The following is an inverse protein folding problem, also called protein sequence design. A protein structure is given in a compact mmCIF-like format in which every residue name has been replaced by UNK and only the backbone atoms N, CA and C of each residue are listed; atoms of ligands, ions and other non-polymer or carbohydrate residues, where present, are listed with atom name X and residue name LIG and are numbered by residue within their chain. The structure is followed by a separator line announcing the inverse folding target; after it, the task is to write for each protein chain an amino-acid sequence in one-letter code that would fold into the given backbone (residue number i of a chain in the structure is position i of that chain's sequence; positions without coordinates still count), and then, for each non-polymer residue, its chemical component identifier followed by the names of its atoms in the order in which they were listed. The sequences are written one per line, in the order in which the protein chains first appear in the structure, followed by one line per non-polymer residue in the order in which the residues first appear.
data_IF_035057277772
#
_entry.id   IF_035057277772
#
_cell.length_a   1.000
_cell.length_b   1.000
_cell.length_c   1.000
_cell.angle_alpha   90.00
_cell.angle_beta   90.00
_cell.angle_gamma   90.00
#
_symmetry.space_group_name_H-M   'P 1'
#
loop_
_entity.id
_entity.type
_entity.pdbx_description
1 polymer ?
#
# COMPACT_ATOMS: atom_id res chain seq x y z
N UNK A 1 2.86 -24.44 -25.02
CA UNK A 1 4.02 -23.88 -24.99
C UNK A 1 4.45 -22.91 -23.78
N UNK A 2 4.71 -23.43 -22.71
CA UNK A 2 4.89 -22.38 -21.78
C UNK A 2 6.08 -21.72 -21.98
N UNK A 3 5.85 -20.04 -21.86
CA UNK A 3 6.48 -19.13 -21.54
C UNK A 3 7.93 -19.64 -19.95
N UNK A 4 8.27 -20.30 -20.44
CA UNK A 4 9.43 -20.86 -19.41
C UNK A 4 10.65 -21.55 -19.77
N UNK A 5 10.80 -21.46 -21.33
CA UNK A 5 12.12 -21.39 -21.68
C UNK A 5 13.30 -20.66 -21.39
N UNK A 6 12.80 -19.83 -20.74
CA UNK A 6 14.00 -18.61 -20.49
C UNK A 6 13.98 -18.27 -19.11
N UNK A 7 14.95 -19.16 -18.86
CA UNK A 7 15.00 -18.77 -17.27
C UNK A 7 15.27 -17.35 -16.62
N UNK A 8 15.98 -16.44 -17.54
CA UNK A 8 15.90 -14.97 -17.44
C UNK A 8 14.08 -14.35 -17.08
N UNK A 9 13.43 -14.82 -17.57
CA UNK A 9 11.69 -14.63 -17.25
C UNK A 9 11.44 -14.91 -15.90
N UNK A 10 11.98 -15.84 -15.46
CA UNK A 10 11.22 -16.39 -14.37
C UNK A 10 12.44 -15.91 -13.23
N UNK A 11 13.53 -15.38 -13.40
CA UNK A 11 13.95 -14.40 -12.45
C UNK A 11 13.38 -13.40 -12.48
N UNK A 12 12.88 -12.03 -13.59
CA UNK A 12 12.51 -11.47 -13.54
C UNK A 12 11.29 -11.01 -13.29
N UNK A 13 9.77 -12.33 -13.62
CA UNK A 13 8.75 -12.10 -12.81
C UNK A 13 9.06 -12.56 -11.32
N UNK A 14 9.72 -13.11 -10.80
CA UNK A 14 9.98 -13.37 -9.25
C UNK A 14 10.30 -12.29 -8.73
N UNK A 15 11.21 -11.45 -8.99
CA UNK A 15 11.56 -9.95 -8.66
C UNK A 15 10.55 -9.28 -8.43
N UNK A 16 10.27 -8.95 -9.61
CA UNK A 16 8.99 -8.13 -9.94
C UNK A 16 8.05 -8.17 -9.07
N UNK A 17 7.60 -9.73 -8.64
CA UNK A 17 6.57 -10.04 -8.24
C UNK A 17 6.92 -10.00 -6.39
N UNK A 18 8.07 -10.17 -6.32
CA UNK A 18 8.78 -9.82 -4.74
C UNK A 18 8.51 -8.25 -4.55
N UNK A 19 9.08 -7.10 -5.33
CA UNK A 19 9.17 -6.51 -5.08
C UNK A 19 7.81 -5.75 -5.11
N UNK A 20 6.42 -6.36 -5.32
CA UNK A 20 5.39 -5.47 -5.84
C UNK A 20 4.46 -6.08 -4.48
N UNK A 21 5.11 -7.42 -3.71
CA UNK A 21 4.64 -7.78 -2.21
C UNK A 21 4.71 -6.76 -1.23
N UNK A 22 6.26 -6.75 -1.18
CA UNK A 22 7.03 -5.83 0.24
C UNK A 22 6.61 -4.31 -0.40
N UNK A 23 6.58 -4.08 -1.22
CA UNK A 23 5.88 -2.48 -1.60
C UNK A 23 4.53 -2.54 -0.71
N UNK A 24 3.90 -3.59 -1.64
CA UNK A 24 2.38 -3.31 -0.92
C UNK A 24 2.40 -4.03 1.06
N UNK A 25 3.48 -4.39 1.47
CA UNK A 25 3.15 -4.24 2.96
C UNK A 25 3.37 -3.00 3.82
N UNK A 26 4.46 -2.18 2.98
CA UNK A 26 4.40 -1.17 3.44
C UNK A 26 3.46 -0.17 3.07
N UNK A 27 2.93 0.01 2.21
CA UNK A 27 2.05 0.87 1.79
C UNK A 27 1.08 0.72 2.55
N UNK A 28 0.20 -0.26 2.51
CA UNK A 28 -0.96 -1.15 3.14
C UNK A 28 -0.65 -0.32 5.08
N UNK A 29 0.27 -0.75 5.72
CA UNK A 29 0.53 -0.01 6.63
C UNK A 29 0.26 1.42 6.92
N UNK A 30 0.95 1.99 6.18
CA UNK A 30 0.85 3.66 5.80
C UNK A 30 -0.85 3.96 5.66
N UNK A 31 -1.12 3.67 4.62
CA UNK A 31 -2.35 4.05 3.96
C UNK A 31 -3.50 3.94 5.33
N UNK A 32 -3.16 2.76 5.70
CA UNK A 32 -4.67 2.70 7.28
C UNK A 32 -4.14 3.46 8.20
N UNK A 33 -3.09 3.85 8.53
CA UNK A 33 -2.24 4.86 9.52
C UNK A 33 -2.37 5.94 9.32
N UNK A 34 -2.81 6.60 8.04
CA UNK A 34 -3.08 8.08 7.99
C UNK A 34 -4.29 8.22 7.18
N UNK A 35 -4.98 7.30 7.26
CA UNK A 35 -6.31 7.50 7.07
C UNK A 35 -7.70 7.40 8.12
N UNK A 36 -6.64 6.41 8.77
CA UNK A 36 -7.77 5.87 10.37
C UNK A 36 -7.37 6.98 11.26
N UNK A 37 -6.13 6.95 11.42
CA UNK A 37 -5.44 7.66 12.74
C UNK A 37 -4.94 6.11 13.67
N UNK A 38 -3.90 5.97 14.32
CA UNK A 38 -3.58 5.36 15.20
C UNK A 38 -4.44 4.26 16.14
N UNK A 39 -5.78 5.02 16.66
CA UNK A 39 -6.41 4.89 17.43
C UNK A 39 -7.64 3.47 17.49
N UNK A 40 -7.65 3.44 15.85
CA UNK A 40 -9.07 2.49 15.93
C UNK A 40 -8.07 1.23 15.14
N UNK A 41 -6.76 1.31 14.75
CA UNK A 41 -6.52 0.84 13.80
C UNK A 41 -6.18 -0.52 14.20
N UNK A 42 -6.63 -0.88 15.62
CA UNK A 42 -6.57 -2.39 15.89
C UNK A 42 -8.23 -2.92 15.53
N UNK A 43 -9.39 -2.15 15.58
CA UNK A 43 -10.40 -2.87 15.24
C UNK A 43 -10.81 -2.86 14.25
N UNK A 44 -10.11 -1.69 13.07
CA UNK A 44 -10.07 -1.89 11.61
C UNK A 44 -9.85 -3.33 11.66
N UNK A 45 -8.22 -3.43 11.28
CA UNK A 45 -7.50 -4.67 11.44
C UNK A 45 -8.27 -5.93 11.81
N UNK A 46 -8.81 -6.14 12.99
CA UNK A 46 -9.73 -7.34 13.64
C UNK A 46 -10.75 -7.76 12.65
N UNK A 47 -11.49 -6.69 11.47
CA UNK A 47 -11.97 -6.80 10.18
C UNK A 47 -11.77 -7.22 9.50
N UNK A 48 -10.83 -6.34 9.28
CA UNK A 48 -10.05 -6.82 7.65
C UNK A 48 -9.35 -7.97 7.48
N UNK A 49 -8.17 -8.43 8.22
CA UNK A 49 -7.99 -9.74 8.33
C UNK A 49 -8.69 -11.01 8.29
N UNK A 50 -10.10 -11.15 8.93
CA UNK A 50 -10.59 -12.13 8.48
C UNK A 50 -11.36 -12.32 6.81
N UNK A 51 -11.83 -10.88 6.54
CA UNK A 51 -11.50 -10.89 5.39
C UNK A 51 -10.89 -10.87 4.37
N UNK A 52 -9.76 -10.22 4.40
CA UNK A 52 -8.62 -11.07 3.73
C UNK A 52 -8.17 -12.23 3.91
N UNK A 53 -8.31 -13.35 4.72
CA UNK A 53 -8.55 -14.78 5.31
C UNK A 53 -9.42 -15.20 3.89
N UNK A 54 -10.45 -14.96 4.06
CA UNK A 54 -11.60 -15.48 3.38
C UNK A 54 -11.24 -15.15 1.75
N UNK A 55 -11.22 -14.08 1.42
CA UNK A 55 -10.75 -13.82 -0.02
C UNK A 55 -9.56 -14.75 -0.28
N UNK A 56 -8.20 -15.17 0.58
CA UNK A 56 -7.32 -15.48 0.42
C UNK A 56 -7.95 -17.16 0.25
N UNK A 57 -8.41 -17.30 0.72
CA UNK A 57 -8.88 -18.89 0.83
C UNK A 57 -9.89 -19.21 -0.64
N UNK A 58 -10.96 -17.44 -0.71
CA UNK A 58 -11.50 -18.21 -2.30
C UNK A 58 -10.80 -17.79 -3.37
N UNK A 59 -9.52 -17.65 -2.95
CA UNK A 59 -8.81 -16.99 -5.09
C UNK A 59 -8.47 -18.81 -5.61
N UNK A 60 -8.20 -19.84 -4.63
CA UNK A 60 -7.80 -21.04 -5.64
C UNK A 60 -9.10 -22.06 -6.18
N UNK A 61 -10.35 -21.84 -5.40
CA UNK A 61 -11.50 -22.20 -5.98
C UNK A 61 -12.26 -21.76 -7.05
N UNK A 62 -11.75 -20.44 -7.32
CA UNK A 62 -12.31 -18.89 -7.93
C UNK A 62 -11.95 -19.22 -9.33
N UNK A 63 -10.05 -19.44 -9.48
CA UNK A 63 -9.63 -19.66 -10.45
C UNK A 63 -9.64 -20.75 -11.18
N UNK A 64 -9.92 -22.05 -10.30
CA UNK A 64 -9.98 -23.02 -10.79
C UNK A 64 -11.62 -23.21 -11.53
N UNK A 65 -12.53 -22.37 -11.10
CA UNK A 65 -14.03 -22.87 -11.68
C UNK A 65 -13.86 -21.85 -13.00
N UNK A 66 -13.21 -20.89 -13.17
CA UNK A 66 -12.59 -20.03 -14.58
C UNK A 66 -12.40 -20.97 -15.41
N UNK A 67 -11.19 -21.70 -14.98
CA UNK A 67 -10.39 -22.75 -15.80
C UNK A 67 -10.97 -23.27 -16.58
N UNK A 68 -11.99 -24.49 -15.77
CA UNK A 68 -13.10 -25.15 -15.72
C UNK A 68 -14.31 -24.74 -17.29
N UNK A 69 -14.23 -23.57 -17.05
CA UNK A 69 -15.11 -22.60 -17.69
C UNK A 69 -14.55 -22.28 -19.59
N UNK A 70 -13.31 -21.56 -19.00
CA UNK A 70 -12.87 -21.34 -20.30
C UNK A 70 -11.96 -22.25 -20.94
N UNK A 71 -11.33 -23.56 -20.33
CA UNK A 71 -10.19 -24.34 -20.54
C UNK A 71 -8.83 -23.69 -20.66
N UNK A 72 -8.63 -22.62 -20.32
CA UNK A 72 -7.33 -21.75 -20.66
C UNK A 72 -6.81 -21.06 -19.21
N UNK A 73 -5.33 -21.34 -18.76
CA UNK A 73 -5.12 -20.42 -17.84
C UNK A 73 -4.90 -18.71 -18.09
N UNK A 74 -4.94 -18.66 -19.52
CA UNK A 74 -4.98 -17.36 -19.89
C UNK A 74 -5.27 -16.05 -19.64
N UNK A 75 -6.52 -16.86 -19.75
CA UNK A 75 -8.08 -16.11 -18.91
C UNK A 75 -8.39 -15.61 -17.77
N UNK A 76 -7.88 -16.63 -16.93
CA UNK A 76 -7.95 -16.13 -15.21
C UNK A 76 -6.65 -15.08 -14.88
N UNK A 77 -5.58 -15.03 -15.67
CA UNK A 77 -4.40 -13.91 -16.06
C UNK A 77 -5.24 -12.75 -16.21
N UNK A 78 -5.39 -12.80 -17.27
CA UNK A 78 -6.31 -11.10 -17.46
C UNK A 78 -7.43 -10.81 -16.82
N UNK A 79 -7.98 -11.36 -15.75
CA UNK A 79 -9.20 -11.09 -15.05
C UNK A 79 -8.69 -10.64 -13.38
N UNK A 80 -7.66 -11.32 -13.22
CA UNK A 80 -6.57 -11.14 -12.20
C UNK A 80 -5.96 -9.59 -12.43
N UNK A 81 -5.19 -9.50 -13.87
CA UNK A 81 -5.28 -7.98 -13.94
C UNK A 81 -6.16 -7.29 -14.17
N UNK A 82 -7.19 -6.94 -14.85
CA UNK A 82 -8.38 -6.33 -14.86
C UNK A 82 -8.56 -5.93 -13.32
N UNK A 83 -8.93 -6.72 -12.02
CA UNK A 83 -9.01 -6.59 -10.88
C UNK A 83 -7.86 -5.62 -10.25
N UNK A 84 -6.77 -5.90 -10.45
CA UNK A 84 -5.53 -4.96 -10.30
C UNK A 84 -5.63 -3.98 -10.68
N UNK A 85 -5.77 -3.73 -12.04
CA UNK A 85 -5.87 -2.14 -12.57
C UNK A 85 -7.44 -1.13 -12.12
N UNK A 86 -8.46 -1.91 -11.74
CA UNK A 86 -9.53 -1.58 -11.28
C UNK A 86 -9.16 -0.76 -10.29
N UNK A 87 -8.70 -2.01 -8.98
CA UNK A 87 -7.96 -1.44 -7.46
C UNK A 87 -7.29 -0.41 -7.96
N UNK A 88 -6.08 -0.09 -8.92
CA UNK A 88 -5.30 0.80 -8.59
C UNK A 88 -6.20 2.44 -9.30
N UNK A 89 -6.90 1.83 -10.23
CA UNK A 89 -7.57 3.35 -10.05
C UNK A 89 -8.41 3.70 -9.02
N UNK A 90 -9.25 2.86 -8.08
CA UNK A 90 -9.81 2.99 -7.21
C UNK A 90 -8.99 4.13 -6.27
N UNK A 91 -7.98 3.21 -5.74
CA UNK A 91 -6.68 3.84 -5.15
C UNK A 91 -6.23 5.37 -5.47
N UNK A 92 -6.21 5.56 -7.19
CA UNK A 92 -5.76 6.90 -7.65
C UNK A 92 -6.66 7.66 -7.24
N UNK A 93 -8.12 7.45 -7.08
CA UNK A 93 -9.01 8.09 -7.35
C UNK A 93 -9.27 8.50 -5.61
N UNK A 94 -8.68 7.92 -4.69
CA UNK A 94 -8.90 8.02 -3.26
C UNK A 94 -8.30 9.41 -3.17
N UNK A 95 -9.52 10.33 -2.45
CA UNK A 95 -9.04 11.76 -1.86
C UNK A 95 -7.45 11.92 -0.66
N UNK A 96 -6.55 12.32 -1.29
CA UNK A 96 -6.14 12.69 0.15
C UNK A 96 -5.81 12.79 1.09
N UNK A 97 -5.53 11.88 2.16
CA UNK A 97 -5.86 12.12 3.71
C UNK A 97 -5.11 13.53 4.21
N UNK A 98 -6.23 14.35 4.54
CA UNK A 98 -5.80 15.26 5.06
C UNK A 98 -5.11 15.23 6.63
N UNK A 99 -4.44 15.81 6.72
CA UNK A 99 -3.17 15.65 8.40
C UNK A 99 -3.99 16.33 9.11
N UNK A 100 -5.04 15.76 10.02
CA UNK A 100 -5.73 16.92 10.81
C UNK A 100 -4.93 16.05 12.15
N UNK A 101 -3.20 17.34 12.18
CA UNK A 101 -2.74 18.07 12.84
C UNK A 101 -2.74 19.53 13.00
N UNK A 102 -3.55 19.71 14.23
CA UNK A 102 -4.31 21.10 14.51
C UNK A 102 -3.11 22.14 14.81
N UNK A 103 -2.91 23.01 13.37
CA UNK A 103 -2.18 24.21 13.39
C UNK A 103 -1.22 24.64 14.96
N UNK A 104 -2.13 24.53 15.97
CA UNK A 104 -2.40 24.79 17.55
C UNK A 104 -1.10 23.56 18.39
N UNK A 105 -1.24 22.73 17.43
CA UNK A 105 -0.55 21.60 18.40
C UNK A 105 1.27 21.54 17.81
N UNK A 106 1.32 22.44 16.45
CA UNK A 106 3.03 22.73 16.16
C UNK A 106 3.63 23.41 17.29
N UNK A 107 5.25 23.13 17.76
CA UNK A 107 5.78 23.87 18.61
C UNK A 107 5.62 25.28 18.03
N UNK A 108 5.71 26.62 18.70
CA UNK A 108 6.22 27.52 17.93
C UNK A 108 7.22 27.62 17.49
N UNK A 109 7.46 27.80 16.08
CA UNK A 109 8.29 27.77 15.29
C UNK A 109 9.16 28.62 15.77
N UNK A 110 10.98 28.09 16.35
CA UNK A 110 11.58 29.09 16.56
C UNK A 110 11.67 30.19 16.03
N UNK A 111 11.66 31.68 16.25
CA UNK A 111 11.45 32.87 15.46
C UNK A 111 12.92 33.39 15.51
N UNK A 112 13.19 33.12 14.58
CA UNK A 112 14.89 32.76 14.54
C UNK A 112 15.27 34.71 15.05
N UNK A 113 15.28 35.16 15.88
CA UNK A 113 15.63 36.69 16.12
C UNK A 113 17.31 37.12 15.88
N UNK A 114 17.82 37.32 14.84
CA UNK A 114 19.05 37.31 14.77
C UNK A 114 19.28 38.57 16.03
N UNK A 115 19.04 39.45 16.35
CA UNK A 115 19.36 40.20 17.58
C UNK A 115 19.66 39.86 18.76
N UNK A 116 19.16 39.01 18.99
CA UNK A 116 19.36 38.02 20.58
C UNK A 116 21.10 37.24 20.45
N UNK A 117 21.52 36.93 19.34
CA UNK A 117 22.53 36.24 19.50
C UNK A 117 23.91 37.82 19.59
N UNK A 118 23.65 38.36 18.96
CA UNK A 118 24.50 39.98 19.37
C UNK A 118 24.63 40.07 20.21
N UNK A 119 23.82 39.96 21.65
CA UNK A 119 24.28 40.33 22.98
C UNK A 119 24.45 38.87 23.86
N UNK A 120 24.35 37.80 23.35
CA UNK A 120 25.40 36.86 24.34
C UNK A 120 26.77 36.73 23.62
N UNK A 121 27.11 37.45 22.62
CA UNK A 121 28.56 36.98 21.72
C UNK A 121 29.35 37.83 22.65
N UNK A 122 29.00 39.11 22.99
CA UNK A 122 29.80 40.65 23.63
C UNK A 122 30.10 40.32 25.30
N UNK A 123 29.38 38.93 26.04
CA UNK A 123 29.06 39.17 27.55
C UNK A 123 29.87 37.79 27.84
N UNK A 124 30.54 37.44 26.47
CA UNK A 124 31.63 36.12 27.48
C UNK A 124 33.00 37.22 27.13
#
# INVERSE_FOLDING_TARGET
MLVGQNEFFLFVSTITFGLSVGAGMIVQSYIFAAYFGRMFLGSIRGIVLPAMLISAGMGAPLVRYIRDSTGSYITSWWLILSIYLVAALIISSATRPVSNVPESARPPSPSFNPLAIGYTMFAA
#
